data_IF_733412557747
#
_entry.id   IF_733412557747
#
_cell.length_a   1.000
_cell.length_b   1.000
_cell.length_c   1.000
_cell.angle_alpha   90.00
_cell.angle_beta   90.00
_cell.angle_gamma   90.00
#
_symmetry.space_group_name_H-M   'P 1'
#
loop_
_entity.id
_entity.type
_entity.pdbx_description
1 polymer ?
#
# COMPACT_ATOMS: atom_id res chain seq x y z
N UNK A 1 -11.98 -16.04 -17.15
CA UNK A 1 -12.26 -14.68 -17.05
C UNK A 1 -11.28 -14.14 -17.63
N UNK A 2 -11.83 -13.78 -19.05
CA UNK A 2 -10.68 -12.26 -20.14
C UNK A 2 -10.92 -11.25 -19.28
N UNK A 3 -8.79 -10.64 -19.31
CA UNK A 3 -8.88 -9.68 -18.65
C UNK A 3 -8.94 -8.38 -19.59
N UNK A 4 -9.48 -7.35 -19.17
CA UNK A 4 -9.62 -6.49 -20.19
C UNK A 4 -8.21 -5.63 -20.80
N UNK A 5 -8.07 -5.22 -21.95
CA UNK A 5 -6.94 -4.78 -22.24
C UNK A 5 -6.34 -3.62 -21.89
N UNK A 6 -6.79 -3.18 -20.68
CA UNK A 6 -6.29 -2.56 -19.68
C UNK A 6 -5.59 -2.65 -18.44
N UNK A 7 -5.51 -3.77 -18.10
CA UNK A 7 -5.33 -4.94 -17.08
C UNK A 7 -3.81 -4.51 -16.70
N UNK A 8 -3.11 -4.92 -17.14
CA UNK A 8 -1.70 -4.46 -17.38
C UNK A 8 -1.59 -3.18 -16.62
N UNK A 9 -1.51 -2.27 -17.41
CA UNK A 9 -1.95 -0.54 -16.68
C UNK A 9 -2.35 -0.34 -15.48
N UNK A 10 -3.40 -0.89 -15.05
CA UNK A 10 -3.80 -1.05 -13.87
C UNK A 10 -2.99 -1.45 -12.84
N UNK A 11 -2.72 -2.36 -13.24
CA UNK A 11 -1.45 -3.21 -12.24
C UNK A 11 -0.14 -2.42 -12.09
N UNK A 12 0.08 -1.68 -12.98
CA UNK A 12 1.51 -1.11 -12.94
C UNK A 12 0.99 0.06 -12.26
N UNK A 13 0.36 0.75 -12.50
CA UNK A 13 -0.24 1.87 -11.46
C UNK A 13 -0.34 1.80 -10.07
N UNK A 14 -0.96 0.63 -9.73
CA UNK A 14 -0.82 0.68 -8.18
C UNK A 14 0.22 -0.38 -7.53
N UNK A 15 1.14 -0.29 -8.40
CA UNK A 15 2.70 -1.16 -8.24
C UNK A 15 3.42 0.23 -8.06
N UNK A 16 3.33 1.22 -8.64
CA UNK A 16 4.21 2.87 -8.47
C UNK A 16 3.85 3.36 -7.52
N UNK A 17 2.08 3.32 -7.50
CA UNK A 17 1.76 3.95 -5.99
C UNK A 17 2.51 3.49 -4.93
N UNK A 18 2.69 1.84 -4.62
CA UNK A 18 3.18 1.34 -3.50
C UNK A 18 4.41 1.86 -3.60
N UNK A 19 5.47 1.39 -4.71
CA UNK A 19 6.32 2.11 -4.59
C UNK A 19 6.87 3.60 -3.94
N UNK A 20 6.03 4.34 -4.19
CA UNK A 20 6.50 5.79 -4.10
C UNK A 20 5.90 5.91 -2.53
N UNK A 21 5.03 4.91 -1.67
CA UNK A 21 5.04 4.88 -0.48
C UNK A 21 5.47 4.44 0.21
N UNK A 22 6.83 2.75 -0.21
CA UNK A 22 7.79 2.46 0.22
C UNK A 22 9.30 3.60 0.24
N UNK A 23 9.26 4.39 -0.48
CA UNK A 23 10.43 5.28 -0.74
C UNK A 23 9.71 6.58 0.79
N UNK A 24 8.57 6.90 0.76
CA UNK A 24 8.13 8.01 2.00
C UNK A 24 8.18 7.90 3.30
N UNK A 25 8.28 6.19 3.59
CA UNK A 25 8.01 5.83 5.44
C UNK A 25 8.88 6.58 6.06
N UNK A 26 10.46 6.00 5.59
CA UNK A 26 11.76 6.49 6.60
C UNK A 26 11.42 7.73 6.85
N UNK A 27 11.46 8.72 5.37
CA UNK A 27 11.18 9.84 5.78
C UNK A 27 10.10 10.50 6.43
N UNK A 28 8.67 10.09 6.53
CA UNK A 28 7.49 10.34 7.00
C UNK A 28 7.38 10.16 8.91
N UNK A 29 8.24 9.05 8.88
CA UNK A 29 8.42 8.50 10.57
C UNK A 29 9.48 8.65 11.36
N UNK A 30 10.84 9.71 10.47
CA UNK A 30 12.15 9.87 10.75
C UNK A 30 12.75 8.84 11.34
N UNK A 31 12.40 7.69 10.48
CA UNK A 31 13.44 6.24 10.85
C UNK A 31 13.85 6.21 9.39
N UNK A 32 15.35 6.24 9.42
CA UNK A 32 16.30 6.26 7.89
C UNK A 32 16.46 4.99 7.75
N UNK A 33 16.41 4.26 9.11
CA UNK A 33 16.79 2.63 9.12
C UNK A 33 15.48 1.81 8.23
N UNK A 34 14.43 2.28 8.09
CA UNK A 34 13.44 1.43 8.42
C UNK A 34 13.29 1.27 6.80
N UNK A 35 13.30 0.80 6.22
CA UNK A 35 12.81 -0.05 4.86
C UNK A 35 11.18 -0.72 4.50
N UNK A 36 10.38 -0.24 3.47
CA UNK A 36 9.27 -1.02 3.23
C UNK A 36 9.88 -1.83 1.92
N UNK A 37 9.18 -2.92 1.71
CA UNK A 37 9.07 -3.37 0.67
C UNK A 37 7.86 -4.45 0.19
N UNK A 38 7.26 -5.02 -1.05
CA UNK A 38 6.52 -5.64 -0.92
C UNK A 38 7.01 -7.05 -0.12
N UNK A 39 5.74 -7.74 0.07
CA UNK A 39 5.64 -9.17 0.80
C UNK A 39 6.23 -10.01 -0.03
N UNK A 40 7.76 -9.96 -0.36
CA UNK A 40 8.26 -11.26 -1.17
C UNK A 40 8.98 -12.04 -1.03
N UNK A 41 9.53 -13.39 -2.04
CA UNK A 41 10.36 -14.51 -1.26
C UNK A 41 11.36 -13.90 0.01
N UNK A 42 11.78 -13.13 -0.08
CA UNK A 42 12.75 -12.70 0.58
C UNK A 42 12.25 -12.58 2.02
N UNK A 43 10.70 -11.90 2.34
CA UNK A 43 10.61 -11.67 3.07
C UNK A 43 9.50 -12.58 3.74
N UNK A 44 9.06 -13.50 3.18
CA UNK A 44 8.66 -14.82 3.24
C UNK A 44 9.65 -15.75 4.14
N UNK A 45 10.63 -15.53 3.97
CA UNK A 45 12.12 -16.44 4.16
C UNK A 45 11.96 -15.90 5.41
N UNK A 46 11.98 -14.50 5.73
CA UNK A 46 12.11 -14.12 6.80
C UNK A 46 11.39 -14.30 8.13
N UNK A 47 10.38 -14.32 7.35
CA UNK A 47 8.58 -14.66 8.12
C UNK A 47 8.86 -15.89 8.84
N UNK A 48 9.15 -17.28 8.11
CA UNK A 48 9.23 -18.47 8.44
C UNK A 48 10.05 -18.71 9.35
N UNK A 49 10.97 -17.76 9.90
CA UNK A 49 12.00 -17.86 11.14
C UNK A 49 11.48 -17.41 12.73
N UNK A 50 10.10 -16.42 12.32
CA UNK A 50 9.82 -16.01 13.40
C UNK A 50 9.10 -16.82 14.64
N UNK A 51 8.90 -18.19 13.70
CA UNK A 51 8.22 -19.63 14.95
C UNK A 51 7.25 -19.21 15.20
N UNK A 52 5.92 -20.21 14.70
CA UNK A 52 4.41 -19.79 15.11
C UNK A 52 3.95 -20.11 16.37
N UNK A 53 3.90 -19.72 17.12
CA UNK A 53 3.46 -19.98 18.66
C UNK A 53 2.15 -19.08 18.29
N UNK A 54 1.96 -18.12 18.25
CA UNK A 54 0.49 -16.84 17.96
C UNK A 54 -0.55 -17.78 16.82
N UNK A 55 -1.63 -17.79 17.18
CA UNK A 55 -2.82 -17.91 16.67
C UNK A 55 -3.56 -16.65 16.14
N UNK A 56 -4.22 -16.46 15.03
CA UNK A 56 -4.99 -15.51 14.75
C UNK A 56 -6.42 -15.70 15.57
N UNK A 57 -6.47 -13.83 16.08
CA UNK A 57 -6.47 -12.61 15.39
C UNK A 57 -4.92 -11.87 15.65
N UNK A 58 -4.58 -12.58 16.90
CA UNK A 58 -3.20 -12.25 17.64
C UNK A 58 -1.76 -12.30 16.98
N UNK A 59 -1.36 -12.68 15.96
CA UNK A 59 -0.74 -13.08 15.01
C UNK A 59 -0.55 -14.46 14.30
N UNK A 60 0.64 -14.95 13.91
CA UNK A 60 0.76 -16.07 13.50
C UNK A 60 -0.57 -16.40 12.37
N UNK A 61 -0.76 -15.60 11.51
CA UNK A 61 -1.48 -15.80 10.12
C UNK A 61 -1.28 -16.42 9.08
N UNK A 62 -1.67 -17.46 8.69
CA UNK A 62 -0.59 -18.08 7.41
C UNK A 62 -0.69 -17.16 6.08
N UNK A 63 0.02 -15.95 6.41
CA UNK A 63 0.85 -15.15 5.08
C UNK A 63 1.05 -15.53 3.92
N UNK A 64 0.91 -16.96 3.58
CA UNK A 64 1.57 -17.43 2.88
C UNK A 64 0.57 -17.69 2.04
N UNK A 65 -0.77 -18.22 2.38
CA UNK A 65 -2.23 -18.36 2.00
C UNK A 65 -2.49 -17.06 1.38
N UNK A 66 -2.68 -16.02 2.48
CA UNK A 66 -3.45 -14.42 2.32
C UNK A 66 -2.92 -13.75 1.00
N UNK A 67 -1.20 -13.70 0.77
CA UNK A 67 -0.92 -12.98 -0.11
C UNK A 67 -1.46 -14.17 -1.37
N UNK A 68 -1.52 -15.09 -2.07
CA UNK A 68 -1.69 -15.16 -2.92
C UNK A 68 -2.80 -15.21 -3.64
N UNK A 69 -4.27 -15.56 -2.62
CA UNK A 69 -5.57 -14.74 -2.22
C UNK A 69 -5.74 -13.75 -2.62
N UNK A 70 -5.08 -12.44 -1.83
CA UNK A 70 -5.32 -11.46 -1.63
C UNK A 70 -4.68 -10.69 -2.91
N UNK A 71 -3.11 -10.96 -3.50
CA UNK A 71 -2.77 -10.30 -4.94
C UNK A 71 -3.91 -10.73 -6.11
N UNK A 72 -4.06 -11.60 -5.93
CA UNK A 72 -5.30 -12.09 -7.29
C UNK A 72 -6.46 -11.67 -7.17
N UNK A 73 -7.22 -11.23 -5.90
CA UNK A 73 -8.40 -10.31 -5.94
C UNK A 73 -8.26 -9.21 -5.96
N UNK A 74 -7.44 -8.29 -5.10
CA UNK A 74 -7.20 -7.01 -4.68
C UNK A 74 -5.94 -6.25 -5.17
N UNK A 75 -6.01 -5.59 -6.44
CA UNK A 75 -5.07 -4.82 -7.05
C UNK A 75 -4.59 -3.56 -6.72
N UNK A 76 -6.19 -2.98 -5.52
CA UNK A 76 -5.97 -1.29 -4.76
C UNK A 76 -5.54 -1.38 -3.49
N UNK A 77 -4.66 -2.67 -3.41
CA UNK A 77 -4.05 -3.09 -2.08
C UNK A 77 -2.95 -2.28 -1.59
N UNK A 78 -2.77 -2.28 -0.59
CA UNK A 78 -1.56 -1.93 -0.02
C UNK A 78 -1.36 -2.97 0.62
N UNK A 79 0.41 -3.65 0.62
CA UNK A 79 0.90 -4.46 1.55
C UNK A 79 2.19 -3.93 1.59
N UNK A 80 3.18 -4.13 3.09
CA UNK A 80 4.07 -4.27 3.13
C UNK A 80 4.95 -5.51 3.98
N UNK A 81 6.42 -5.64 4.16
CA UNK A 81 6.97 -5.87 4.84
C UNK A 81 8.03 -5.17 5.67
N UNK A 82 7.98 -4.80 6.86
CA UNK A 82 8.51 -3.79 7.70
C UNK A 82 9.66 -4.08 8.41
N UNK A 83 11.08 -3.57 8.12
CA UNK A 83 12.29 -3.87 8.08
C UNK A 83 13.20 -2.66 8.63
N UNK A 84 13.91 -3.31 9.59
CA UNK A 84 14.91 -2.52 10.06
C UNK A 84 16.20 -3.08 9.63
N UNK A 85 16.95 -2.52 8.69
CA UNK A 85 18.54 -2.60 8.56
C UNK A 85 18.45 -4.07 7.42
N UNK A 86 18.68 -5.41 7.72
CA UNK A 86 18.39 -6.76 7.38
C UNK A 86 16.85 -8.03 7.96
N UNK A 87 16.39 -6.50 9.30
CA UNK A 87 15.38 -7.35 9.97
C UNK A 87 14.32 -7.40 9.70
N UNK A 88 13.66 -8.36 9.93
CA UNK A 88 12.07 -8.14 9.32
C UNK A 88 11.44 -7.98 10.50
N UNK A 89 10.76 -6.58 10.93
CA UNK A 89 10.16 -6.65 11.95
C UNK A 89 8.81 -6.35 12.25
N UNK A 90 7.95 -6.39 10.83
CA UNK A 90 6.96 -6.50 10.71
C UNK A 90 5.85 -6.69 9.65
N UNK A 91 4.78 -7.29 9.62
CA UNK A 91 4.31 -7.37 7.78
C UNK A 91 2.35 -6.74 8.20
N UNK A 92 2.24 -5.77 7.15
CA UNK A 92 1.19 -5.49 7.17
C UNK A 92 0.05 -5.39 5.56
N UNK A 93 -0.96 -6.10 5.98
CA UNK A 93 -2.12 -6.12 4.63
C UNK A 93 -2.84 -5.34 4.77
N UNK A 94 -3.86 -4.44 3.54
CA UNK A 94 -5.05 -4.17 3.26
C UNK A 94 -5.15 -3.47 2.46
N UNK A 95 -6.04 -3.13 2.24
CA UNK A 95 -6.87 -1.82 0.57
C UNK A 95 -7.27 -0.99 1.10
N UNK A 96 -7.57 -0.04 0.00
CA UNK A 96 -8.42 0.85 -0.33
C UNK A 96 -9.80 0.36 -0.91
N UNK A 97 -10.71 1.19 -0.08
CA UNK A 97 -12.06 0.48 -0.60
C UNK A 97 -12.62 0.94 -1.62
N UNK A 98 -13.71 0.18 -2.21
CA UNK A 98 -14.16 0.19 -3.74
C UNK A 98 -14.15 1.47 -4.44
N UNK A 99 -15.04 2.51 -3.82
CA UNK A 99 -14.67 3.67 -4.22
C UNK A 99 -13.46 4.88 -3.69
N UNK A 100 -12.75 3.95 -3.70
CA UNK A 100 -11.05 5.20 -2.97
C UNK A 100 -11.33 5.73 -1.73
N UNK A 101 -12.37 6.21 -0.88
CA UNK A 101 -12.63 6.79 -0.07
C UNK A 101 -11.64 6.39 1.25
N UNK A 102 -11.28 5.16 1.24
CA UNK A 102 -10.53 5.34 2.76
C UNK A 102 -9.53 3.91 2.38
N UNK A 103 -8.67 3.87 3.37
CA UNK A 103 -7.72 2.45 3.31
C UNK A 103 -7.88 1.68 4.59
N UNK A 104 -8.16 0.21 4.04
CA UNK A 104 -8.06 -0.39 5.77
C UNK A 104 -7.27 -0.87 5.77
N UNK A 105 -6.72 -1.43 6.92
CA UNK A 105 -5.79 -1.78 7.70
C UNK A 105 -6.31 -3.42 7.59
N UNK A 106 -5.93 -4.52 7.12
CA UNK A 106 -7.28 -5.63 7.60
C UNK A 106 -5.58 -6.37 8.22
N UNK A 107 -4.95 -6.55 8.45
CA UNK A 107 -4.03 -7.97 8.82
C UNK A 107 -2.53 -6.89 9.45
N UNK A 108 -2.10 -6.62 10.40
CA UNK A 108 -0.82 -6.45 10.79
C UNK A 108 -0.18 -7.26 11.92
N UNK A 109 0.98 -7.52 11.81
CA UNK A 109 1.20 -8.50 12.48
C UNK A 109 3.30 -7.87 12.67
N UNK A 110 3.51 -8.01 13.77
CA UNK A 110 4.82 -7.68 14.15
C UNK A 110 5.78 -8.70 14.73
N UNK A 111 7.22 -9.05 14.36
CA UNK A 111 8.02 -10.13 15.10
C UNK A 111 7.80 -10.59 16.37
N UNK A 112 8.26 -11.64 16.46
CA UNK A 112 8.29 -12.55 17.92
C UNK A 112 9.26 -12.07 18.41
N UNK A 113 10.29 -11.89 17.75
CA UNK A 113 11.56 -11.55 18.72
C UNK A 113 11.41 -10.66 19.76
N UNK A 114 11.56 -10.63 20.67
CA UNK A 114 11.38 -9.10 21.69
C UNK A 114 12.65 -8.06 21.66
N UNK A 115 13.95 -8.56 20.78
CA UNK A 115 14.80 -7.83 20.48
C UNK A 115 14.65 -6.97 19.56
N UNK A 116 13.64 -6.88 18.25
CA UNK A 116 13.43 -6.64 17.21
C UNK A 116 13.51 -4.86 17.15
N UNK A 117 14.08 -3.76 16.33
CA UNK A 117 14.09 -3.11 16.65
C UNK A 117 13.14 -2.05 16.62
N UNK A 118 12.36 -2.22 15.99
CA UNK A 118 10.76 -1.46 16.14
C UNK A 118 9.68 -2.42 16.50
N UNK A 119 10.17 -2.87 17.67
CA UNK A 119 9.80 -3.60 19.11
C UNK A 119 8.25 -1.93 19.31
N UNK A 120 7.29 -2.15 19.76
CA UNK A 120 6.27 -0.87 19.98
C UNK A 120 5.90 0.03 18.48
N UNK A 121 6.90 -0.34 17.26
CA UNK A 121 6.72 1.04 16.76
C UNK A 121 6.21 0.17 15.16
N UNK A 122 6.21 -1.08 14.82
CA UNK A 122 5.62 -1.60 14.04
C UNK A 122 4.09 -1.22 13.14
N UNK A 123 3.44 -0.93 14.26
CA UNK A 123 1.86 -0.14 14.23
C UNK A 123 2.10 0.91 13.69
N UNK A 124 3.07 2.01 14.09
CA UNK A 124 2.95 3.14 13.42
C UNK A 124 3.86 3.29 12.50
N UNK A 125 4.69 2.36 12.18
CA UNK A 125 5.23 2.04 10.38
C UNK A 125 4.28 2.82 9.72
N UNK A 126 3.41 1.11 9.99
CA UNK A 126 2.69 0.48 8.98
C UNK A 126 1.34 1.51 9.26
N UNK A 127 0.94 2.00 9.93
CA UNK A 127 -0.28 3.40 9.68
C UNK A 127 0.22 4.03 9.08
N UNK A 128 1.35 5.07 9.15
CA UNK A 128 1.95 5.86 7.89
C UNK A 128 2.07 5.84 6.72
N UNK A 129 2.57 4.11 6.54
CA UNK A 129 2.11 3.62 5.23
C UNK A 129 1.05 3.84 4.52
N UNK A 130 0.07 3.43 5.29
CA UNK A 130 -1.64 3.49 5.20
C UNK A 130 -1.80 4.92 4.87
N UNK A 131 -1.61 5.42 5.47
CA UNK A 131 -1.59 6.61 5.35
C UNK A 131 -1.82 7.72 3.95
N UNK A 132 -0.49 7.61 3.92
CA UNK A 132 0.70 7.71 2.52
C UNK A 132 -0.48 7.30 1.65
N UNK A 133 -0.15 5.86 1.45
CA UNK A 133 -1.49 5.50 0.68
C UNK A 133 -2.50 5.86 -0.20
N UNK A 134 -3.23 6.10 0.87
CA UNK A 134 -4.66 6.64 1.19
C UNK A 134 -4.35 8.56 0.20
N UNK A 135 -3.11 9.44 0.51
CA UNK A 135 -2.81 10.91 0.48
C UNK A 135 -2.56 10.71 -1.28
N UNK A 136 -1.90 9.59 -1.59
CA UNK A 136 -1.47 9.63 -2.31
C UNK A 136 -2.74 10.00 -3.89
N UNK A 137 -3.50 8.46 -3.08
CA UNK A 137 -4.22 8.47 -4.21
C UNK A 137 -5.69 9.24 -4.18
N UNK A 138 -5.72 9.85 -3.41
CA UNK A 138 -6.71 10.81 -2.96
C UNK A 138 -5.93 12.17 -4.14
N UNK A 139 -4.69 12.55 -3.72
CA UNK A 139 -3.96 13.25 -4.89
C UNK A 139 -4.27 13.33 -6.27
N UNK A 140 -4.08 12.03 -6.78
CA UNK A 140 -4.49 11.49 -7.67
C UNK A 140 -5.31 12.28 -8.35
N UNK A 141 -6.88 11.82 -7.90
CA UNK A 141 -8.48 11.84 -7.91
C UNK A 141 -8.60 13.36 -7.83
N UNK A 142 -8.06 14.37 -7.36
CA UNK A 142 -8.31 15.62 -7.55
C UNK A 142 -7.45 16.28 -8.77
N UNK A 143 -5.92 15.47 -9.23
CA UNK A 143 -4.93 16.00 -10.04
C UNK A 143 -6.24 15.67 -11.23
N UNK A 144 -6.92 14.65 -11.30
CA UNK A 144 -7.36 14.07 -12.85
C UNK A 144 -8.83 15.23 -12.88
N UNK A 145 -9.75 15.16 -11.49
CA UNK A 145 -10.93 16.28 -11.50
C UNK A 145 -10.26 17.69 -12.13
N UNK A 146 -9.36 18.29 -11.61
CA UNK A 146 -8.66 19.53 -11.99
C UNK A 146 -8.52 19.68 -13.20
N UNK A 147 -8.24 18.65 -14.14
CA UNK A 147 -7.81 18.50 -15.16
C UNK A 147 -9.17 18.30 -16.05
N UNK A 148 -10.23 17.93 -15.63
CA UNK A 148 -11.11 18.06 -16.31
C UNK A 148 -11.84 19.14 -16.33
N UNK A 149 -11.94 19.70 -15.04
CA UNK A 149 -12.57 20.94 -14.96
C UNK A 149 -11.88 22.00 -16.05
N UNK A 150 -10.45 21.80 -16.12
CA UNK A 150 -10.05 23.34 -17.66
C UNK A 150 -10.16 22.84 -18.53
N UNK A 151 -10.79 21.19 -19.12
CA UNK A 151 -10.88 20.82 -20.36
C UNK A 151 -12.54 22.12 -20.68
N UNK A 152 -13.78 21.30 -19.37
CA UNK A 152 -14.66 22.44 -19.43
C UNK A 152 -14.30 23.40 -19.76
N UNK A 153 -13.87 24.73 -19.04
CA UNK A 153 -13.78 25.67 -18.88
C UNK A 153 -13.33 26.07 -20.49
N UNK A 154 -12.19 25.20 -21.04
CA UNK A 154 -11.76 25.89 -22.47
C UNK A 154 -13.18 25.44 -23.42
N UNK A 155 -13.56 24.77 -23.21
CA UNK A 155 -14.40 23.92 -24.29
C UNK A 155 -15.80 25.44 -24.51
N UNK A 156 -16.32 25.91 -23.17
CA UNK A 156 -17.17 26.42 -22.73
C UNK A 156 -16.69 27.92 -23.13
N UNK A 157 -15.58 28.41 -23.13
CA UNK A 157 -15.26 29.93 -23.98
C UNK A 157 -14.99 29.58 -25.14
N UNK A 158 -14.61 28.47 -25.76
CA UNK A 158 -14.19 28.22 -27.49
C UNK A 158 -15.84 28.41 -27.99
N UNK A 159 -16.66 27.56 -27.49
CA UNK A 159 -18.12 27.59 -27.88
C UNK A 159 -18.74 28.78 -27.84
N UNK A 160 -18.63 29.98 -26.53
CA UNK A 160 -19.10 30.68 -26.55
C UNK A 160 -18.73 32.19 -27.27
N UNK A 161 -17.34 32.06 -28.27
CA UNK A 161 -16.81 32.40 -29.13
C UNK A 161 -17.16 32.46 -30.71
N UNK A 162 -17.68 31.01 -30.50
CA UNK A 162 -18.37 30.65 -32.24
C UNK A 162 -19.71 30.97 -32.14
N UNK A 163 -20.62 31.37 -30.84
CA UNK A 163 -22.30 31.83 -31.06
C UNK A 163 -22.04 33.28 -31.14
N UNK A 164 -21.27 34.10 -31.91
CA UNK A 164 -21.19 35.45 -31.94
C UNK A 164 -20.90 35.57 -33.66
#
# INVERSE_FOLDING_TARGET
MNKPSNYSEFIAKYQNLRNEVYASVPIATNLPQVKLTPINTQAKAAYKRWGNMRTPPNGGWDWSSWFAHYRERHHKRFEAAIWYGSTLCGLCLGKLSEKNVHVRLEILEGSTERAHPLKGRVAYVALTGFELFGLLKKLELLTQLTEQLVLIRHWAIAYSLQAK
#
